data_IF_370913037417
#
_entry.id   IF_370913037417
#
_cell.length_a   1.000
_cell.length_b   1.000
_cell.length_c   1.000
_cell.angle_alpha   90.00
_cell.angle_beta   90.00
_cell.angle_gamma   90.00
#
_symmetry.space_group_name_H-M   'P 1'
#
loop_
_entity.id
_entity.type
_entity.pdbx_description
1 polymer ?
#
# COMPACT_ATOMS: atom_id res chain seq x y z
N UNK A 1 53.35 -3.96 67.41
CA UNK A 1 54.41 -3.09 67.53
C UNK A 1 54.61 -2.08 66.76
N UNK A 2 53.97 -1.03 66.05
CA UNK A 2 54.41 0.22 66.12
C UNK A 2 55.16 0.21 65.17
N UNK A 3 55.63 1.29 64.34
CA UNK A 3 55.18 2.50 64.27
C UNK A 3 54.44 3.65 63.03
N UNK A 4 53.69 4.34 63.01
CA UNK A 4 53.12 5.35 62.10
C UNK A 4 53.79 6.42 62.24
N UNK A 5 53.75 7.08 61.00
CA UNK A 5 54.17 8.29 61.78
C UNK A 5 53.62 9.54 59.64
N UNK A 6 52.46 10.14 59.96
CA UNK A 6 52.17 11.22 58.93
C UNK A 6 53.38 12.26 59.14
N UNK A 7 53.59 13.05 57.78
CA UNK A 7 54.32 14.37 57.68
C UNK A 7 52.85 15.10 56.51
N UNK A 8 52.67 16.20 57.56
CA UNK A 8 52.04 17.46 56.79
C UNK A 8 52.97 18.43 56.11
N UNK A 9 52.38 19.03 54.96
CA UNK A 9 52.39 20.79 55.33
C UNK A 9 53.43 21.35 54.05
N UNK A 10 53.48 21.30 52.92
CA UNK A 10 54.08 23.21 52.54
C UNK A 10 52.76 24.00 51.12
N UNK A 11 52.24 24.46 51.91
CA UNK A 11 51.73 25.98 50.67
C UNK A 11 52.34 26.28 49.64
N UNK A 12 52.09 26.09 48.68
CA UNK A 12 53.24 27.78 47.67
C UNK A 12 51.68 28.14 46.85
N UNK A 13 51.49 29.41 47.28
CA UNK A 13 50.95 30.65 46.91
C UNK A 13 51.29 30.59 45.14
N UNK A 14 50.29 30.47 44.41
CA UNK A 14 50.30 31.00 43.01
C UNK A 14 49.39 32.29 42.58
N UNK A 15 49.57 33.40 42.07
CA UNK A 15 49.36 34.38 42.24
C UNK A 15 48.49 33.84 40.84
N UNK A 16 47.26 33.94 40.85
CA UNK A 16 46.11 34.03 39.56
C UNK A 16 46.13 35.36 39.21
N UNK A 17 46.62 35.14 37.78
CA UNK A 17 46.41 36.71 36.47
C UNK A 17 45.20 36.04 36.15
N UNK A 18 43.99 36.98 36.23
CA UNK A 18 42.77 36.63 35.71
C UNK A 18 43.44 37.70 34.19
N UNK A 19 43.37 37.05 32.88
CA UNK A 19 43.76 37.29 31.48
C UNK A 19 41.74 37.20 31.35
N UNK A 20 41.02 38.13 30.71
CA UNK A 20 39.89 37.92 30.35
C UNK A 20 40.09 37.55 29.09
N UNK A 21 40.04 36.41 28.59
CA UNK A 21 39.92 35.95 26.88
C UNK A 21 38.54 36.23 26.62
N UNK A 22 38.14 37.63 26.14
CA UNK A 22 36.73 37.37 25.04
C UNK A 22 36.77 36.40 24.07
N UNK A 23 36.14 35.21 24.35
CA UNK A 23 35.46 33.95 23.78
C UNK A 23 35.10 34.80 22.42
N UNK A 24 35.39 34.60 21.02
CA UNK A 24 34.37 35.19 20.28
C UNK A 24 32.98 33.94 19.97
N UNK A 25 32.17 34.87 20.25
CA UNK A 25 30.76 33.99 20.11
C UNK A 25 30.71 33.56 18.47
N UNK A 26 31.19 32.22 18.09
CA UNK A 26 30.80 31.67 17.13
C UNK A 26 29.44 31.40 17.06
N UNK A 27 28.21 32.54 16.77
CA UNK A 27 27.21 31.95 16.70
C UNK A 27 27.46 30.74 15.44
N UNK A 28 26.59 29.72 16.30
CA UNK A 28 26.41 28.99 15.53
C UNK A 28 25.45 28.96 14.53
N UNK A 29 26.02 28.64 13.47
CA UNK A 29 25.08 28.79 12.00
C UNK A 29 24.10 27.77 12.09
N UNK A 30 22.86 27.78 12.89
CA UNK A 30 21.83 26.90 12.65
C UNK A 30 21.01 27.15 11.51
N UNK A 31 21.62 25.65 10.73
CA UNK A 31 20.99 25.20 9.35
C UNK A 31 19.74 25.50 9.27
N UNK A 32 18.67 26.00 8.55
CA UNK A 32 17.45 26.48 8.59
C UNK A 32 16.89 25.15 8.67
N UNK A 33 16.05 23.86 9.28
CA UNK A 33 15.40 23.26 9.26
C UNK A 33 14.65 22.92 7.55
N UNK A 34 15.18 21.67 7.36
CA UNK A 34 14.85 21.41 6.15
C UNK A 34 13.38 20.63 6.15
N UNK A 35 12.83 21.29 4.59
CA UNK A 35 11.66 21.29 4.11
C UNK A 35 11.39 19.83 3.91
N UNK A 36 10.34 19.35 4.49
CA UNK A 36 9.73 17.77 4.19
C UNK A 36 8.79 17.83 3.46
N UNK A 37 8.77 17.27 2.30
CA UNK A 37 7.16 16.94 1.86
C UNK A 37 7.08 15.63 1.35
N UNK A 38 5.79 15.22 1.92
CA UNK A 38 5.17 14.19 1.89
C UNK A 38 3.66 13.92 0.83
N UNK A 39 3.98 12.72 0.12
CA UNK A 39 3.09 12.81 -0.80
C UNK A 39 1.99 11.21 -0.02
N UNK A 40 0.97 11.45 0.04
CA UNK A 40 -0.31 10.72 0.84
C UNK A 40 0.57 9.92 2.17
N UNK A 41 0.76 10.40 2.87
CA UNK A 41 1.66 10.56 4.11
C UNK A 41 2.92 9.61 4.43
N UNK A 42 3.01 9.77 3.52
CA UNK A 42 5.11 9.23 2.82
C UNK A 42 6.03 10.16 2.53
N UNK A 43 6.86 10.32 3.32
CA UNK A 43 8.45 11.27 2.65
C UNK A 43 8.96 11.03 1.42
N UNK A 44 8.73 12.29 0.61
CA UNK A 44 9.54 12.34 -0.91
C UNK A 44 10.82 11.52 -0.82
N UNK A 45 11.74 11.48 -0.88
CA UNK A 45 13.32 11.42 -1.32
C UNK A 45 13.87 12.57 -3.01
N UNK A 46 14.20 13.59 -1.95
CA UNK A 46 14.57 14.64 -2.93
C UNK A 46 16.39 14.69 -3.36
N UNK A 47 16.73 14.38 -4.68
CA UNK A 47 18.02 14.31 -4.81
C UNK A 47 18.60 15.80 -4.81
N UNK A 48 18.20 17.23 -5.30
CA UNK A 48 17.98 18.74 -4.91
C UNK A 48 17.15 18.74 -3.51
N UNK A 49 17.06 19.96 -2.92
CA UNK A 49 16.08 20.23 -1.75
C UNK A 49 15.18 20.97 -2.05
N UNK A 50 14.20 20.59 -1.53
CA UNK A 50 12.88 22.04 -1.56
C UNK A 50 13.21 22.70 -0.80
N UNK A 51 13.16 23.90 -1.37
CA UNK A 51 13.40 25.37 -0.36
C UNK A 51 12.52 26.19 -0.57
N UNK A 52 12.48 27.06 0.10
CA UNK A 52 11.44 28.30 0.32
C UNK A 52 12.51 29.82 -0.22
N UNK A 53 11.70 30.09 -1.13
CA UNK A 53 12.56 32.29 -1.87
C UNK A 53 11.45 32.71 -1.79
N UNK A 54 11.57 33.66 -1.14
CA UNK A 54 10.44 34.91 -1.10
C UNK A 54 9.02 34.30 -0.69
N UNK A 55 8.93 33.46 0.52
CA UNK A 55 8.08 32.91 0.74
C UNK A 55 7.38 31.73 0.19
N UNK A 56 7.86 31.74 -1.37
CA UNK A 56 7.53 30.33 -2.22
C UNK A 56 8.49 28.91 -2.13
N UNK A 57 7.13 28.35 -1.92
CA UNK A 57 7.76 26.98 -1.90
C UNK A 57 8.06 26.66 -3.30
N UNK A 58 9.57 25.75 -3.42
CA UNK A 58 10.14 25.43 -4.36
C UNK A 58 10.18 24.03 -4.59
N UNK A 59 9.79 22.80 -4.93
CA UNK A 59 10.36 21.94 -5.12
C UNK A 59 10.63 21.08 -6.23
N UNK A 60 11.88 20.18 -6.32
CA UNK A 60 12.26 19.50 -7.55
C UNK A 60 11.29 18.46 -8.90
N UNK A 61 10.52 19.02 -9.43
CA UNK A 61 9.76 18.73 -10.18
C UNK A 61 9.25 17.62 -10.84
N UNK A 62 10.11 16.83 -10.96
CA UNK A 62 10.49 15.16 -11.53
C UNK A 62 10.21 14.04 -10.52
N UNK A 63 10.57 14.66 -9.48
CA UNK A 63 10.69 13.71 -8.40
C UNK A 63 9.00 13.97 -7.56
N UNK A 64 8.64 14.97 -7.48
CA UNK A 64 7.22 15.18 -6.96
C UNK A 64 6.25 14.45 -8.72
N UNK A 65 6.27 15.05 -10.08
CA UNK A 65 5.80 14.22 -10.80
C UNK A 65 5.50 13.02 -10.76
N UNK A 66 6.87 11.97 -10.87
CA UNK A 66 6.76 10.87 -10.76
C UNK A 66 6.27 10.13 -10.32
N UNK A 67 6.39 10.58 -8.87
CA UNK A 67 5.57 10.02 -7.72
C UNK A 67 3.82 9.80 -7.96
N UNK A 68 3.35 11.02 -8.62
CA UNK A 68 2.11 11.37 -9.02
C UNK A 68 2.21 10.47 -10.19
N UNK A 69 2.25 10.08 -10.73
CA UNK A 69 2.60 9.67 -12.58
C UNK A 69 2.44 10.19 -13.84
N UNK A 70 2.70 11.31 -13.37
CA UNK A 70 2.98 12.52 -14.56
C UNK A 70 4.17 12.05 -15.11
N UNK A 71 3.89 12.30 -16.60
CA UNK A 71 5.05 11.98 -17.64
C UNK A 71 5.52 13.36 -17.62
N UNK A 72 6.69 13.13 -17.53
CA UNK A 72 7.65 14.93 -17.94
C UNK A 72 8.89 14.62 -18.87
N UNK A 73 8.67 15.74 -19.66
CA UNK A 73 9.02 16.07 -21.08
C UNK A 73 10.29 17.31 -20.57
N UNK A 74 11.52 17.03 -20.72
CA UNK A 74 12.20 18.17 -20.98
C UNK A 74 12.81 18.74 -21.79
N UNK A 75 12.55 19.90 -22.49
CA UNK A 75 12.95 20.54 -23.73
C UNK A 75 14.14 21.49 -23.45
N UNK A 76 15.49 21.23 -23.46
CA UNK A 76 16.48 21.50 -23.35
C UNK A 76 17.11 22.79 -24.27
N UNK A 77 16.50 23.26 -25.06
CA UNK A 77 16.66 24.20 -25.90
C UNK A 77 15.34 25.72 -26.07
N UNK A 78 14.11 25.15 -25.41
CA UNK A 78 13.27 26.04 -24.75
C UNK A 78 13.43 26.67 -23.54
N UNK A 79 13.91 25.55 -22.82
CA UNK A 79 14.11 25.40 -21.56
C UNK A 79 12.87 25.15 -20.68
N UNK A 80 12.08 24.09 -21.52
CA UNK A 80 10.49 23.95 -21.41
C UNK A 80 10.45 22.91 -20.67
N UNK A 81 9.47 22.65 -19.26
CA UNK A 81 9.19 21.33 -18.88
C UNK A 81 7.44 21.11 -19.31
N UNK A 82 7.23 19.70 -20.08
CA UNK A 82 6.31 19.48 -20.64
C UNK A 82 5.72 18.53 -19.55
N UNK A 83 4.48 18.47 -19.06
CA UNK A 83 4.10 17.74 -17.58
C UNK A 83 2.89 17.32 -18.52
N UNK A 84 2.56 16.28 -18.16
CA UNK A 84 1.19 15.23 -18.67
C UNK A 84 0.52 13.94 -18.22
N UNK A 85 -0.77 14.57 -17.67
CA UNK A 85 -1.58 13.22 -16.93
C UNK A 85 -2.62 13.42 -16.97
N UNK A 86 -3.59 12.26 -17.24
CA UNK A 86 -5.17 12.18 -16.92
C UNK A 86 -5.81 12.46 -15.58
N UNK A 87 -6.42 13.39 -15.31
CA UNK A 87 -6.83 13.95 -13.81
C UNK A 87 -8.58 13.91 -14.81
N UNK A 88 -9.21 13.25 -13.49
CA UNK A 88 -10.79 12.54 -13.86
C UNK A 88 -11.04 12.52 -15.41
N UNK A 89 -10.83 11.37 -15.93
CA UNK A 89 -10.75 10.93 -17.47
C UNK A 89 -10.54 12.10 -18.50
N UNK A 90 -9.81 13.08 -18.03
CA UNK A 90 -9.31 13.97 -19.01
C UNK A 90 -7.34 14.19 -18.85
N UNK A 91 -7.05 14.24 -20.18
CA UNK A 91 -5.90 14.86 -19.95
C UNK A 91 -5.23 15.69 -19.51
N UNK A 92 -4.69 16.42 -18.91
CA UNK A 92 -3.82 17.58 -18.97
C UNK A 92 -3.03 17.92 -18.98
N UNK A 93 -2.58 18.84 -20.42
CA UNK A 93 -1.11 18.99 -20.30
C UNK A 93 -0.47 20.40 -19.99
N UNK A 94 0.24 20.65 -19.07
CA UNK A 94 1.20 21.92 -18.72
C UNK A 94 2.56 22.37 -18.90
N UNK A 95 2.44 22.95 -20.05
CA UNK A 95 3.93 23.64 -20.20
C UNK A 95 4.52 24.77 -19.61
N UNK A 96 5.46 24.50 -18.80
CA UNK A 96 6.30 25.41 -18.17
C UNK A 96 7.66 25.87 -18.30
N UNK A 97 7.91 27.07 -18.43
CA UNK A 97 9.18 27.64 -18.89
C UNK A 97 10.00 28.36 -17.72
N UNK A 98 11.32 27.98 -17.78
CA UNK A 98 12.41 28.74 -16.26
C UNK A 98 12.60 29.72 -16.86
N UNK A 99 12.52 30.84 -15.88
CA UNK A 99 12.43 31.98 -15.91
C UNK A 99 11.22 33.08 -16.32
N UNK A 100 10.15 32.26 -16.50
CA UNK A 100 8.80 32.64 -17.00
C UNK A 100 7.63 32.38 -15.90
N UNK A 101 7.11 33.29 -15.26
CA UNK A 101 5.70 33.12 -14.89
C UNK A 101 4.36 33.08 -15.64
N UNK A 102 4.79 32.85 -16.81
CA UNK A 102 3.37 32.14 -17.46
C UNK A 102 3.55 30.80 -17.82
N UNK A 103 2.48 30.06 -17.41
CA UNK A 103 2.68 28.88 -18.21
C UNK A 103 1.21 28.75 -19.13
N UNK A 104 1.54 27.34 -20.07
CA UNK A 104 0.04 27.13 -20.93
C UNK A 104 -0.41 25.82 -19.93
N UNK A 105 -1.79 25.63 -19.93
CA UNK A 105 -2.65 24.65 -19.31
C UNK A 105 -3.61 24.04 -20.46
N UNK A 106 -3.50 23.08 -21.03
CA UNK A 106 -4.63 22.69 -22.26
C UNK A 106 -4.16 23.85 -23.41
N UNK A 107 -3.32 24.55 -23.88
CA UNK A 107 -2.91 25.76 -23.91
C UNK A 107 -3.91 26.95 -23.92
N UNK A 108 -4.31 27.06 -22.72
CA UNK A 108 -4.71 28.47 -22.01
C UNK A 108 -3.77 28.29 -21.19
N UNK A 109 -3.38 30.26 -21.13
CA UNK A 109 -1.96 31.15 -20.25
C UNK A 109 -2.33 30.77 -19.04
N UNK A 110 -1.72 30.71 -18.15
CA UNK A 110 -2.04 30.70 -16.57
C UNK A 110 -0.44 31.23 -16.01
N UNK A 111 -1.11 32.35 -15.15
CA UNK A 111 0.12 33.16 -14.05
C UNK A 111 0.56 31.93 -12.92
N UNK A 112 1.48 31.95 -12.99
CA UNK A 112 2.29 31.20 -11.43
C UNK A 112 2.42 32.03 -10.79
N UNK A 113 3.00 31.51 -9.01
CA UNK A 113 3.05 32.25 -8.24
C UNK A 113 4.19 32.80 -8.32
N UNK A 114 5.27 31.89 -8.72
CA UNK A 114 6.57 32.78 -9.35
C UNK A 114 7.50 31.75 -10.54
N UNK A 115 8.14 32.14 -11.32
CA UNK A 115 8.76 31.40 -12.29
C UNK A 115 9.35 30.20 -11.87
N UNK A 116 9.64 29.29 -12.67
CA UNK A 116 10.21 27.93 -12.80
C UNK A 116 11.87 28.26 -12.15
N UNK A 117 13.01 27.64 -11.84
CA UNK A 117 13.94 28.13 -11.48
C UNK A 117 14.88 26.77 -12.02
N UNK A 118 16.12 26.85 -12.41
CA UNK A 118 17.25 25.76 -12.61
C UNK A 118 18.01 26.30 -11.90
N UNK A 119 18.70 24.96 -10.44
CA UNK A 119 19.48 25.34 -9.73
C UNK A 119 19.75 23.88 -9.53
N UNK A 120 21.25 23.43 -9.09
CA UNK A 120 21.68 22.02 -9.14
C UNK A 120 21.53 21.43 -10.04
N UNK A 121 21.36 21.42 -11.62
CA UNK A 121 21.18 20.55 -12.54
C UNK A 121 19.28 20.14 -12.37
N UNK A 122 18.70 20.34 -11.54
CA UNK A 122 17.33 20.43 -11.69
C UNK A 122 16.24 21.44 -11.42
N UNK A 123 15.35 21.51 -12.51
CA UNK A 123 14.23 22.16 -12.72
C UNK A 123 13.32 22.38 -11.23
N UNK A 124 13.29 23.15 -10.55
CA UNK A 124 12.15 23.33 -9.38
C UNK A 124 11.69 24.83 -9.57
N UNK A 125 9.86 23.92 -9.00
CA UNK A 125 8.87 24.79 -9.79
C UNK A 125 8.04 25.51 -8.22
N UNK A 126 7.49 26.52 -8.21
CA UNK A 126 5.89 26.77 -7.18
C UNK A 126 5.37 25.51 -6.73
N UNK A 127 5.15 25.03 -5.75
CA UNK A 127 4.26 24.17 -5.30
C UNK A 127 3.01 24.18 -5.74
N UNK A 128 2.88 25.49 -4.90
CA UNK A 128 1.35 25.52 -5.32
C UNK A 128 0.49 26.03 -6.80
N UNK A 129 1.32 26.01 -7.61
CA UNK A 129 1.41 26.29 -9.00
C UNK A 129 1.27 25.24 -9.95
N UNK A 130 1.81 24.38 -9.33
CA UNK A 130 1.76 22.89 -10.00
C UNK A 130 0.63 22.15 -9.91
N UNK A 131 0.80 21.90 -8.34
CA UNK A 131 0.06 20.74 -7.41
C UNK A 131 -1.66 20.95 -8.23
N UNK A 132 -2.37 22.45 -8.29
CA UNK A 132 -3.78 22.80 -8.40
C UNK A 132 -3.60 22.13 -9.75
N UNK A 133 -3.15 21.99 -10.93
CA UNK A 133 -3.49 21.98 -12.19
C UNK A 133 -3.68 20.45 -12.10
N UNK A 134 -2.95 19.45 -11.57
CA UNK A 134 -3.07 18.27 -11.39
C UNK A 134 -3.88 17.18 -10.34
N UNK A 135 -5.33 18.27 -9.98
CA UNK A 135 -5.72 18.46 -8.67
C UNK A 135 -5.22 17.41 -7.37
N UNK A 136 -3.64 18.00 -6.91
CA UNK A 136 -3.14 17.56 -5.70
C UNK A 136 -3.66 18.41 -4.69
N UNK A 137 -4.07 18.20 -3.60
CA UNK A 137 -4.23 19.03 -2.29
C UNK A 137 -2.70 19.29 -1.77
N UNK A 138 -2.50 20.19 -1.26
CA UNK A 138 -1.79 20.67 -0.72
C UNK A 138 -2.02 21.30 0.77
N UNK A 139 -1.47 20.87 1.31
CA UNK A 139 -0.92 21.54 2.76
C UNK A 139 0.37 22.13 3.50
N UNK A 140 0.37 22.99 4.24
CA UNK A 140 1.96 23.31 4.84
C UNK A 140 1.80 23.08 6.67
N UNK A 141 2.18 22.49 7.13
CA UNK A 141 2.49 22.98 8.56
C UNK A 141 3.82 23.77 8.86
N UNK A 142 3.75 24.84 9.50
CA UNK A 142 4.60 25.65 9.82
C UNK A 142 5.79 25.16 10.69
N UNK A 143 5.38 24.77 11.90
CA UNK A 143 5.83 24.07 13.22
C UNK A 143 6.57 22.70 12.88
N UNK A 144 6.46 22.13 11.97
CA UNK A 144 6.94 21.22 11.55
C UNK A 144 7.75 20.98 9.63
N UNK A 145 7.64 22.03 9.66
CA UNK A 145 8.42 22.76 7.72
C UNK A 145 8.11 21.47 7.16
N UNK A 146 6.55 21.04 7.29
CA UNK A 146 6.21 19.90 6.20
C UNK A 146 5.19 20.52 5.28
N UNK A 147 5.33 20.29 3.86
CA UNK A 147 4.32 20.18 3.09
C UNK A 147 3.90 18.42 2.96
N UNK A 148 2.65 18.34 3.32
CA UNK A 148 1.69 17.28 2.36
C UNK A 148 0.70 17.65 1.40
N UNK A 149 1.12 16.66 0.52
CA UNK A 149 0.46 16.22 -0.59
C UNK A 149 -0.07 15.08 -1.11
N UNK A 150 -1.53 15.37 -1.39
CA UNK A 150 -2.55 14.22 -1.73
C UNK A 150 -3.10 13.60 -2.55
N UNK A 151 -3.18 12.96 -3.35
CA UNK A 151 -2.91 12.62 -4.76
C UNK A 151 -4.50 12.29 -5.11
N UNK A 152 -4.47 13.13 -6.25
CA UNK A 152 -5.74 13.28 -6.87
C UNK A 152 -6.80 11.97 -7.07
N UNK A 153 -8.07 11.93 -7.31
CA UNK A 153 -9.08 10.82 -7.48
C UNK A 153 -8.41 9.88 -8.67
N UNK A 154 -8.44 8.38 -8.74
CA UNK A 154 -7.76 7.68 -9.75
C UNK A 154 -8.67 6.49 -10.10
N UNK A 155 -8.68 6.19 -10.98
CA UNK A 155 -9.93 4.59 -11.36
C UNK A 155 -8.42 3.39 -10.79
N UNK A 156 -9.58 2.13 -10.01
CA UNK A 156 -8.50 1.67 -9.89
C UNK A 156 -9.25 0.19 -9.67
N UNK A 157 -9.46 -1.20 -9.73
CA UNK A 157 -9.62 -2.21 -9.47
C UNK A 157 -9.94 -2.45 -7.70
N UNK A 158 -11.46 -2.14 -7.28
CA UNK A 158 -11.19 -2.33 -5.83
C UNK A 158 -12.29 -4.42 -5.26
N UNK A 159 -11.15 -4.67 -4.13
CA UNK A 159 -11.84 -5.85 -4.27
C UNK A 159 -12.76 -5.50 -2.71
N UNK A 160 -13.31 -6.65 -2.38
CA UNK A 160 -13.47 -6.43 -0.50
C UNK A 160 -13.52 -8.02 -0.21
N UNK A 161 -12.88 -8.77 0.56
CA UNK A 161 -13.34 -9.87 1.62
C UNK A 161 -14.41 -9.72 2.00
N UNK A 162 -15.85 -10.67 1.79
CA UNK A 162 -16.87 -11.12 2.36
C UNK A 162 -16.71 -12.74 3.17
N UNK A 163 -16.62 -12.44 4.32
CA UNK A 163 -16.26 -13.35 5.19
C UNK A 163 -16.65 -12.94 6.44
N UNK A 164 -16.82 -14.11 7.09
CA UNK A 164 -17.12 -13.93 8.77
C UNK A 164 -18.52 -13.88 8.92
N UNK A 165 -18.17 -12.29 9.41
CA UNK A 165 -19.85 -11.44 9.73
C UNK A 165 -19.73 -10.39 8.81
N UNK A 166 -20.28 -10.63 7.63
CA UNK A 166 -20.20 -9.74 6.68
C UNK A 166 -21.64 -9.23 5.97
N UNK A 167 -22.71 -10.20 6.80
CA UNK A 167 -23.72 -10.22 5.87
C UNK A 167 -25.18 -8.89 6.33
N UNK A 168 -24.69 -8.08 6.98
CA UNK A 168 -25.00 -6.83 7.11
C UNK A 168 -24.72 -5.98 5.86
N UNK A 169 -23.28 -6.05 5.02
CA UNK A 169 -22.62 -5.07 4.55
C UNK A 169 -23.02 -5.42 3.29
N UNK A 170 -23.81 -6.80 2.31
CA UNK A 170 -23.84 -7.59 1.37
C UNK A 170 -24.26 -5.77 0.40
N UNK A 171 -25.40 -4.98 0.66
CA UNK A 171 -25.37 -3.68 0.27
C UNK A 171 -23.94 -3.04 -0.45
N UNK A 172 -22.87 -3.38 0.38
CA UNK A 172 -21.70 -2.96 -0.39
C UNK A 172 -20.70 -3.42 -1.22
N UNK A 173 -21.19 -4.79 -1.36
CA UNK A 173 -20.54 -5.25 -3.04
C UNK A 173 -20.61 -4.59 -4.01
N UNK A 174 -22.06 -3.86 -4.02
CA UNK A 174 -22.19 -2.95 -5.50
C UNK A 174 -20.92 -1.77 -5.60
N UNK A 175 -20.52 -1.58 -4.46
CA UNK A 175 -19.16 -0.59 -4.29
C UNK A 175 -17.80 -0.94 -4.99
N UNK A 176 -17.81 -2.44 -5.06
CA UNK A 176 -16.50 -3.34 -5.36
C UNK A 176 -16.57 -4.13 -7.02
N UNK A 177 -15.67 -3.85 -7.39
CA UNK A 177 -15.20 -4.94 -8.56
C UNK A 177 -15.17 -6.24 -8.44
N UNK A 178 -14.98 -6.69 -7.39
CA UNK A 178 -14.91 -7.98 -7.39
C UNK A 178 -14.94 -8.30 -5.98
N UNK A 179 -15.76 -9.46 -5.23
CA UNK A 179 -15.31 -10.14 -3.49
C UNK A 179 -15.18 -11.29 -3.73
N UNK A 180 -14.36 -11.49 -2.70
CA UNK A 180 -14.00 -12.49 -2.14
C UNK A 180 -14.90 -13.37 -1.23
N UNK A 181 -15.50 -14.56 -1.39
CA UNK A 181 -15.99 -14.60 -0.32
C UNK A 181 -15.79 -16.18 0.58
N UNK A 182 -15.19 -15.75 1.89
CA UNK A 182 -14.28 -16.23 2.80
C UNK A 182 -15.19 -17.15 3.07
N UNK A 183 -16.03 -18.13 2.77
CA UNK A 183 -16.69 -19.34 3.02
C UNK A 183 -16.72 -20.80 3.48
N UNK A 184 -14.94 -21.36 2.46
CA UNK A 184 -14.52 -21.94 2.47
C UNK A 184 -12.98 -22.62 2.95
N UNK A 185 -12.50 -23.50 3.10
CA UNK A 185 -11.39 -23.99 3.91
C UNK A 185 -11.36 -25.20 3.21
N UNK A 186 -9.84 -25.67 3.31
CA UNK A 186 -9.26 -26.88 3.26
C UNK A 186 -8.53 -27.36 4.54
N UNK A 187 -8.63 -28.63 5.02
CA UNK A 187 -8.20 -28.98 6.48
C UNK A 187 -6.82 -29.98 6.09
N UNK A 188 -6.22 -30.78 7.00
CA UNK A 188 -4.77 -31.24 6.94
C UNK A 188 -5.40 -32.85 6.24
N UNK A 189 -6.41 -33.12 5.98
CA UNK A 189 -6.51 -34.36 5.02
C UNK A 189 -7.08 -33.98 3.53
N UNK A 190 -6.90 -32.64 3.39
CA UNK A 190 -6.89 -31.70 1.80
C UNK A 190 -8.28 -32.01 1.91
N UNK A 191 -9.49 -32.31 2.45
CA UNK A 191 -10.74 -31.79 2.66
C UNK A 191 -11.14 -30.51 2.63
N UNK A 192 -11.62 -30.79 1.22
CA UNK A 192 -12.05 -29.06 1.12
C UNK A 192 -13.76 -28.87 1.90
N UNK A 193 -14.05 -28.13 2.52
CA UNK A 193 -15.63 -28.33 2.86
C UNK A 193 -16.16 -26.28 3.18
N UNK A 194 -17.18 -26.53 2.82
CA UNK A 194 -17.90 -25.05 3.01
C UNK A 194 -18.96 -24.90 4.36
N UNK A 195 -18.40 -25.99 5.13
CA UNK A 195 -18.83 -25.99 6.46
C UNK A 195 -17.93 -26.04 7.89
N UNK A 196 -18.20 -24.93 8.88
CA UNK A 196 -17.39 -25.25 9.75
C UNK A 196 -17.50 -24.03 11.10
N UNK A 197 -16.75 -23.78 11.79
CA UNK A 197 -17.25 -22.33 12.80
C UNK A 197 -16.86 -21.25 11.72
N UNK A 198 -15.44 -21.15 11.35
CA UNK A 198 -14.82 -20.06 10.42
C UNK A 198 -14.43 -20.40 9.17
N UNK A 199 -15.05 -19.17 8.65
CA UNK A 199 -14.57 -19.61 7.00
C UNK A 199 -16.20 -20.97 6.24
N UNK A 200 -16.98 -20.09 6.53
CA UNK A 200 -18.28 -21.15 5.98
C UNK A 200 -19.36 -20.73 5.19
N UNK A 201 -20.09 -21.32 4.32
CA UNK A 201 -21.20 -20.97 3.82
C UNK A 201 -22.27 -20.12 5.15
N UNK A 202 -22.98 -18.83 5.00
CA UNK A 202 -23.61 -18.60 5.54
C UNK A 202 -25.13 -19.03 5.51
N UNK A 203 -25.97 -19.22 6.99
CA UNK A 203 -27.49 -19.39 6.75
C UNK A 203 -28.12 -18.33 5.91
N UNK A 204 -29.18 -19.00 5.07
CA UNK A 204 -29.83 -18.27 4.56
C UNK A 204 -30.92 -17.04 5.44
N UNK A 205 -31.16 -15.63 4.87
CA UNK A 205 -31.98 -14.98 5.98
C UNK A 205 -33.16 -14.45 5.17
N UNK A 206 -34.30 -15.25 5.23
CA UNK A 206 -35.82 -15.08 4.21
C UNK A 206 -35.19 -15.87 2.95
N UNK A 207 -35.76 -14.94 1.97
CA UNK A 207 -35.39 -15.19 0.45
C UNK A 207 -33.73 -15.22 -0.21
N UNK A 208 -32.74 -14.14 1.04
CA UNK A 208 -31.55 -13.88 0.69
C UNK A 208 -30.84 -14.97 1.04
N UNK A 209 -30.00 -15.82 -0.29
CA UNK A 209 -29.38 -17.29 -0.02
C UNK A 209 -27.75 -16.52 -0.44
N UNK A 210 -26.90 -17.78 0.25
CA UNK A 210 -25.62 -17.37 -0.20
C UNK A 210 -25.13 -17.17 -1.71
N UNK A 211 -26.34 -18.27 -2.49
CA UNK A 211 -26.14 -18.45 -3.83
C UNK A 211 -26.68 -16.94 -4.64
N UNK A 212 -28.19 -16.42 -4.08
CA UNK A 212 -28.70 -15.29 -4.28
C UNK A 212 -27.83 -14.39 -4.34
N UNK A 213 -26.70 -14.47 -3.27
CA UNK A 213 -25.45 -12.94 -3.14
C UNK A 213 -24.38 -13.10 -4.66
N UNK A 214 -24.22 -14.57 -4.86
CA UNK A 214 -23.19 -14.78 -5.77
C UNK A 214 -23.74 -14.23 -7.00
N UNK A 215 -24.90 -14.56 -7.73
CA UNK A 215 -25.50 -14.12 -8.60
C UNK A 215 -25.95 -13.11 -8.80
N UNK A 216 -26.43 -12.26 -7.64
CA UNK A 216 -26.63 -10.46 -7.62
C UNK A 216 -25.62 -10.13 -8.38
N UNK A 217 -24.35 -10.25 -7.35
CA UNK A 217 -23.17 -10.19 -7.53
C UNK A 217 -22.37 -10.03 -9.33
N UNK A 218 -22.37 -11.44 -9.73
CA UNK A 218 -22.13 -11.75 -11.34
C UNK A 218 -23.56 -10.87 -11.75
N UNK A 219 -24.79 -10.51 -11.98
CA UNK A 219 -25.16 -10.20 -12.56
C UNK A 219 -25.07 -8.53 -12.56
N UNK A 220 -24.80 -7.84 -11.91
CA UNK A 220 -23.88 -6.56 -11.39
C UNK A 220 -22.62 -6.40 -12.32
N UNK A 221 -22.16 -7.25 -12.94
CA UNK A 221 -21.02 -7.50 -13.75
C UNK A 221 -19.46 -7.31 -12.01
N UNK A 222 -19.74 -8.00 -11.03
CA UNK A 222 -19.14 -7.82 -9.67
C UNK A 222 -18.63 -8.81 -9.79
N UNK A 223 -17.04 -9.63 -9.98
CA UNK A 223 -16.59 -10.61 -10.41
C UNK A 223 -16.59 -11.57 -8.21
N UNK A 224 -17.41 -12.56 -8.35
CA UNK A 224 -17.51 -12.92 -7.35
C UNK A 224 -16.38 -14.03 -7.59
N UNK A 225 -15.72 -13.91 -5.93
CA UNK A 225 -14.30 -15.34 -6.19
C UNK A 225 -14.78 -15.69 -4.86
N UNK A 226 -14.55 -17.08 -4.95
CA UNK A 226 -14.44 -18.02 -3.57
C UNK A 226 -13.38 -17.92 -3.36
N UNK A 227 -12.63 -17.49 -2.30
CA UNK A 227 -11.76 -17.29 -1.10
C UNK A 227 -11.39 -19.05 -0.12
N UNK A 228 -10.83 -19.82 -0.49
CA UNK A 228 -10.01 -20.54 -0.31
C UNK A 228 -9.37 -20.97 1.26
N UNK A 229 -9.23 -20.53 2.09
CA UNK A 229 -8.48 -20.54 3.33
C UNK A 229 -7.42 -21.63 4.02
N UNK A 230 -6.31 -21.70 4.28
CA UNK A 230 -5.74 -23.08 4.76
C UNK A 230 -4.00 -21.86 5.79
N UNK A 231 -3.93 -23.13 6.69
CA UNK A 231 -2.86 -22.20 7.55
C UNK A 231 -1.74 -23.54 7.54
N UNK A 232 -0.51 -23.21 7.73
CA UNK A 232 0.32 -23.98 7.78
C UNK A 232 0.96 -23.60 9.23
N UNK A 233 0.51 -23.50 10.62
CA UNK A 233 0.71 -23.40 12.43
C UNK A 233 1.51 -24.51 12.64
N UNK A 234 0.86 -25.55 11.98
CA UNK A 234 1.46 -27.28 12.32
C UNK A 234 1.94 -28.07 11.10
N UNK A 235 2.06 -27.37 10.30
CA UNK A 235 2.31 -28.29 9.07
C UNK A 235 1.25 -29.31 8.45
N UNK A 236 0.23 -28.77 8.30
CA UNK A 236 -1.29 -29.13 7.66
C UNK A 236 -1.17 -28.82 6.87
N UNK A 237 -1.19 -27.50 5.82
CA UNK A 237 -1.04 -27.11 4.40
C UNK A 237 -0.18 -28.05 4.14
N UNK A 238 1.35 -27.78 4.68
CA UNK A 238 2.62 -28.38 4.11
C UNK A 238 2.39 -29.95 3.74
N UNK A 239 1.56 -30.41 4.86
CA UNK A 239 1.10 -32.15 4.09
C UNK A 239 0.09 -32.37 3.04
N UNK A 240 -0.69 -31.32 2.75
CA UNK A 240 -1.06 -31.10 1.92
C UNK A 240 -0.65 -30.92 0.67
N UNK A 241 -0.07 -29.92 0.59
CA UNK A 241 0.85 -29.65 -0.73
C UNK A 241 2.03 -30.82 -0.91
N UNK A 242 2.49 -31.04 0.17
CA UNK A 242 3.31 -32.18 -0.35
C UNK A 242 3.20 -33.54 -0.75
N UNK A 243 1.70 -34.71 -0.67
CA UNK A 243 1.03 -35.54 -0.79
C UNK A 243 0.24 -35.13 -1.78
N UNK A 244 0.44 -35.93 -2.90
CA UNK A 244 -0.44 -35.62 -4.72
C UNK A 244 -2.07 -35.81 -4.42
N UNK A 245 -2.07 -37.02 -3.74
CA UNK A 245 -3.45 -37.40 -3.30
C UNK A 245 -4.53 -36.22 -2.45
N UNK A 246 -4.02 -35.82 -1.72
CA UNK A 246 -4.15 -34.86 -0.91
C UNK A 246 -4.42 -33.23 -1.71
N UNK A 247 -3.34 -33.19 -2.77
CA UNK A 247 -3.29 -31.79 -3.40
C UNK A 247 -4.43 -32.32 -4.50
N UNK A 248 -5.03 -33.34 -5.33
CA UNK A 248 -5.71 -33.42 -5.75
C UNK A 248 -7.07 -33.62 -5.36
N UNK A 249 -7.55 -34.26 -4.12
CA UNK A 249 -8.48 -33.97 -3.18
C UNK A 249 -8.78 -32.75 -3.16
N UNK A 250 -8.38 -31.95 -2.39
CA UNK A 250 -8.45 -30.61 -2.32
C UNK A 250 -8.35 -29.53 -3.49
N UNK A 251 -8.42 -29.52 -4.82
CA UNK A 251 -8.24 -29.14 -5.97
C UNK A 251 -9.86 -29.16 -6.67
N UNK A 252 -9.89 -31.00 -6.75
CA UNK A 252 -11.07 -31.34 -6.82
C UNK A 252 -12.33 -30.73 -6.47
N UNK A 253 -12.34 -30.41 -4.79
CA UNK A 253 -13.14 -29.89 -4.10
C UNK A 253 -13.39 -28.71 -4.30
N UNK A 254 -12.15 -27.55 -4.40
CA UNK A 254 -12.31 -26.08 -5.09
C UNK A 254 -13.06 -26.39 -6.28
N UNK A 255 -12.85 -27.02 -7.19
CA UNK A 255 -13.02 -26.79 -8.96
C UNK A 255 -14.10 -27.06 -8.73
N UNK A 256 -15.63 -28.18 -8.06
CA UNK A 256 -16.32 -28.48 -7.84
C UNK A 256 -17.07 -27.68 -7.28
N UNK A 257 -16.93 -27.16 -6.17
CA UNK A 257 -17.74 -25.53 -5.62
C UNK A 257 -17.68 -24.09 -6.63
N UNK A 258 -16.57 -23.93 -7.51
CA UNK A 258 -16.66 -23.48 -8.54
C UNK A 258 -17.45 -23.35 -9.14
N UNK A 259 -17.68 -24.16 -9.42
CA UNK A 259 -18.72 -24.82 -10.89
C UNK A 259 -20.47 -24.86 -10.05
N UNK A 260 -20.45 -24.86 -9.09
CA UNK A 260 -21.98 -25.67 -8.32
C UNK A 260 -22.39 -24.60 -8.01
N UNK A 261 -21.27 -23.39 -7.67
CA UNK A 261 -22.23 -22.42 -6.34
C UNK A 261 -21.51 -20.85 -7.62
N UNK A 262 -21.35 -21.32 -8.96
CA UNK A 262 -21.17 -19.99 -10.19
C UNK A 262 -20.13 -19.37 -9.50
N UNK A 263 -19.03 -19.53 -8.98
CA UNK A 263 -17.87 -18.54 -8.75
C UNK A 263 -16.84 -17.99 -10.01
N UNK A 264 -16.74 -16.85 -10.23
CA UNK A 264 -16.20 -16.34 -11.41
C UNK A 264 -14.50 -16.91 -11.05
N UNK A 265 -13.96 -17.37 -9.93
CA UNK A 265 -12.57 -17.21 -9.78
C UNK A 265 -12.08 -17.42 -8.39
N UNK A 266 -11.61 -17.72 -8.03
CA UNK A 266 -10.57 -18.27 -7.04
C UNK A 266 -9.63 -17.47 -6.27
N UNK A 267 -10.09 -16.98 -4.60
CA UNK A 267 -8.59 -16.58 -3.86
C UNK A 267 -7.94 -17.39 -3.05
N UNK A 268 -6.70 -18.14 -3.23
CA UNK A 268 -6.22 -18.89 -2.22
C UNK A 268 -5.88 -17.92 -1.17
N UNK A 269 -6.11 -17.95 0.42
CA UNK A 269 -5.35 -17.40 1.56
C UNK A 269 -4.54 -18.47 2.29
N UNK A 270 -3.77 -18.49 1.78
CA UNK A 270 -2.83 -20.18 2.56
C UNK A 270 -1.62 -18.91 3.27
N UNK A 271 -2.19 -19.59 4.46
CA UNK A 271 -1.59 -18.85 5.61
C UNK A 271 0.50 -19.72 6.06
N UNK A 272 0.85 -19.24 6.63
CA UNK A 272 1.62 -19.43 7.39
C UNK A 272 3.35 -20.50 6.56
N UNK A 273 3.55 -20.05 5.61
CA UNK A 273 4.22 -20.78 4.77
C UNK A 273 5.70 -20.16 5.13
N UNK A 274 6.90 -21.25 5.52
CA UNK A 274 8.21 -20.79 4.95
C UNK A 274 8.21 -19.75 6.83
N UNK A 275 7.43 -19.78 8.04
CA UNK A 275 7.85 -19.71 9.15
C UNK A 275 8.68 -20.28 9.57
N UNK A 276 8.82 -21.69 9.60
CA UNK A 276 9.24 -22.86 10.46
C UNK A 276 9.77 -23.98 10.04
N UNK A 277 9.38 -23.74 8.36
CA UNK A 277 9.76 -24.92 7.34
C UNK A 277 11.40 -24.06 6.27
N UNK A 278 11.64 -25.35 5.76
CA UNK A 278 12.33 -24.37 4.31
C UNK A 278 11.85 -23.51 3.60
N UNK A 279 12.09 -22.03 3.38
CA UNK A 279 11.24 -21.34 2.62
C UNK A 279 11.17 -21.73 1.31
N UNK A 280 12.38 -21.85 0.62
CA UNK A 280 12.26 -22.46 -0.90
C UNK A 280 11.91 -23.55 -1.34
N UNK A 281 11.67 -24.98 -0.21
CA UNK A 281 11.12 -26.01 -0.85
C UNK A 281 9.61 -25.40 -0.51
N UNK A 282 8.96 -24.52 0.52
CA UNK A 282 7.43 -24.23 0.97
C UNK A 282 7.32 -23.26 -0.62
N UNK A 283 7.97 -22.73 -0.84
CA UNK A 283 7.97 -22.09 -2.28
C UNK A 283 7.51 -23.19 -3.19
N UNK A 284 8.55 -24.28 -3.68
CA UNK A 284 8.66 -25.27 -4.62
C UNK A 284 6.95 -25.80 -4.84
N UNK A 285 6.22 -26.16 -3.43
CA UNK A 285 5.44 -27.00 -3.37
C UNK A 285 3.60 -26.02 -3.17
N UNK A 286 3.95 -25.07 -2.85
CA UNK A 286 2.85 -23.91 -3.29
C UNK A 286 3.49 -23.77 -5.19
N UNK A 287 3.98 -23.27 -5.21
CA UNK A 287 4.72 -22.95 -7.23
C UNK A 287 3.41 -24.32 -7.91
N UNK A 288 3.84 -25.27 -7.19
CA UNK A 288 3.45 -26.82 -8.13
C UNK A 288 1.82 -27.16 -7.79
N UNK A 289 1.31 -26.62 -6.46
CA UNK A 289 -0.43 -26.96 -6.30
C UNK A 289 -1.09 -25.54 -7.10
N UNK A 290 -0.49 -24.59 -7.12
CA UNK A 290 -1.16 -23.45 -7.93
C UNK A 290 -0.82 -23.36 -9.37
N UNK A 291 -0.70 -23.71 -9.80
CA UNK A 291 -0.05 -24.45 -11.20
C UNK A 291 -1.26 -25.15 -10.98
N UNK A 292 -1.19 -26.48 -10.69
CA UNK A 292 -2.18 -27.58 -10.96
C UNK A 292 -3.57 -27.16 -10.52
N UNK A 293 -3.88 -26.43 -9.91
CA UNK A 293 -4.89 -25.53 -9.52
C UNK A 293 -5.76 -24.69 -10.48
N UNK A 294 -4.74 -24.05 -11.41
CA UNK A 294 -4.94 -22.98 -12.35
C UNK A 294 -5.32 -23.53 -13.59
N UNK A 295 -5.02 -25.16 -14.07
CA UNK A 295 -5.21 -25.94 -15.01
C UNK A 295 -5.96 -26.38 -15.07
N UNK A 296 -6.82 -26.81 -13.68
CA UNK A 296 -7.77 -27.90 -13.22
C UNK A 296 -9.48 -26.94 -13.20
N UNK A 297 -9.10 -25.16 -12.95
CA UNK A 297 -10.30 -24.65 -13.12
C UNK A 297 -11.15 -24.35 -14.29
N UNK A 298 -12.29 -24.33 -14.24
CA UNK A 298 -13.06 -23.95 -15.70
C UNK A 298 -12.51 -23.14 -16.32
N UNK A 299 -12.59 -23.14 -17.58
CA UNK A 299 -11.89 -21.56 -18.61
C UNK A 299 -12.57 -19.59 -18.25
N UNK A 300 -12.00 -19.20 -18.12
CA UNK A 300 -11.78 -17.63 -17.69
C UNK A 300 -12.16 -17.80 -16.05
N UNK A 301 -12.03 -18.69 -15.11
CA UNK A 301 -12.32 -18.47 -14.22
C UNK A 301 -10.66 -17.82 -13.18
N UNK A 302 -10.71 -16.84 -12.80
CA UNK A 302 -10.02 -15.90 -12.70
C UNK A 302 -9.27 -16.84 -10.81
N UNK A 303 -7.71 -16.78 -10.74
CA UNK A 303 -7.11 -17.11 -10.04
C UNK A 303 -6.08 -16.12 -8.80
N UNK A 304 -6.55 -15.98 -8.04
CA UNK A 304 -5.31 -14.72 -7.14
C UNK A 304 -4.96 -15.76 -5.61
N UNK A 305 -3.89 -15.14 -5.23
CA UNK A 305 -3.66 -14.85 -3.75
C UNK A 305 -3.60 -14.01 -3.33
N UNK A 306 -3.73 -14.30 -1.56
CA UNK A 306 -3.19 -13.24 -0.78
C UNK A 306 -2.19 -14.39 -0.31
N UNK A 307 -0.98 -13.49 -0.19
CA UNK A 307 0.18 -13.39 0.22
C UNK A 307 1.10 -12.26 1.27
N UNK A 308 1.41 -13.41 2.45
CA UNK A 308 2.45 -12.40 3.77
C UNK A 308 3.11 -11.29 2.40
N UNK A 309 3.50 -10.15 3.46
CA UNK A 309 4.19 -9.42 2.62
C UNK A 309 5.62 -9.92 3.11
N UNK A 310 6.55 -9.25 2.07
CA UNK A 310 7.82 -10.14 1.91
C UNK A 310 8.83 -9.59 2.94
N UNK A 311 8.37 -8.57 3.62
CA UNK A 311 8.88 -7.93 5.20
C UNK A 311 8.30 -8.44 6.31
N UNK A 312 7.75 -9.64 5.91
CA UNK A 312 7.31 -10.39 7.81
C UNK A 312 8.04 -11.72 7.61
N UNK A 313 7.50 -12.25 8.66
CA UNK A 313 8.72 -13.77 8.75
C UNK A 313 8.33 -15.01 7.90
N UNK A 314 7.24 -14.61 7.21
CA UNK A 314 6.50 -16.04 6.39
C UNK A 314 7.46 -15.27 4.66
N UNK A 315 8.38 -16.89 4.58
CA UNK A 315 9.00 -16.51 3.31
C UNK A 315 9.01 -17.86 2.48
N UNK A 316 7.76 -18.43 2.72
CA UNK A 316 7.47 -19.79 1.69
C UNK A 316 6.73 -19.52 0.13
N UNK A 317 7.18 -17.81 0.16
CA UNK A 317 6.26 -17.21 -1.37
C UNK A 317 7.00 -16.63 -2.30
N UNK A 318 6.86 -17.48 -3.67
CA UNK A 318 7.91 -17.08 -4.76
C UNK A 318 7.53 -16.01 -5.76
N UNK A 319 7.14 -14.99 -5.09
CA UNK A 319 6.24 -13.92 -5.81
C UNK A 319 6.13 -13.87 -7.43
N UNK A 320 7.65 -13.89 -7.75
CA UNK A 320 7.77 -13.66 -9.28
C UNK A 320 6.66 -14.93 -9.73
N UNK A 321 7.05 -16.37 -9.64
CA UNK A 321 6.31 -17.68 -10.27
C UNK A 321 5.28 -17.50 -9.74
N UNK A 322 4.45 -16.87 -8.94
CA UNK A 322 3.44 -17.00 -8.77
C UNK A 322 2.29 -15.78 -9.58
N UNK A 323 2.69 -14.71 -9.36
CA UNK A 323 2.31 -13.66 -10.52
C UNK A 323 2.46 -14.24 -11.83
N UNK A 324 3.49 -15.01 -12.06
CA UNK A 324 3.26 -15.55 -13.76
C UNK A 324 2.12 -16.39 -13.83
N UNK A 325 2.08 -17.00 -12.88
CA UNK A 325 0.30 -18.48 -12.90
C UNK A 325 -0.61 -17.50 -12.69
N UNK A 326 -0.94 -16.71 -11.41
CA UNK A 326 -2.07 -15.96 -11.02
C UNK A 326 -2.40 -14.74 -11.89
N UNK A 327 -3.63 -14.48 -11.54
CA UNK A 327 -4.25 -13.52 -12.41
C UNK A 327 -3.82 -11.72 -11.47
N UNK A 328 -3.93 -11.80 -10.05
CA UNK A 328 -3.45 -11.17 -9.23
C UNK A 328 -2.44 -11.26 -8.24
N UNK A 329 -1.92 -11.26 -7.26
CA UNK A 329 -1.61 -10.91 -6.06
C UNK A 329 -1.96 -9.95 -4.63
N UNK A 330 -2.98 -10.44 -3.91
CA UNK A 330 -2.83 -9.08 -2.87
C UNK A 330 -1.93 -9.38 -2.22
N UNK A 331 -1.57 -8.38 -1.43
CA UNK A 331 -0.23 -8.72 -0.07
C UNK A 331 -1.39 -7.71 0.95
N UNK A 332 -1.34 -9.21 1.74
CA UNK A 332 -1.45 -9.21 3.21
C UNK A 332 -0.70 -7.33 4.05
N UNK A 333 -0.34 -6.35 3.42
CA UNK A 333 0.60 -5.49 4.39
C UNK A 333 -0.13 -4.79 5.17
N UNK A 334 -0.30 -6.00 6.46
CA UNK A 334 -0.67 -5.32 7.94
C UNK A 334 -1.07 -6.58 8.81
N UNK A 335 -0.94 -5.83 9.97
CA UNK A 335 -0.66 -7.09 11.21
C UNK A 335 1.03 -6.50 11.52
N UNK A 336 1.25 -5.37 11.31
CA UNK A 336 3.02 -5.45 11.62
C UNK A 336 2.83 -4.58 12.91
N UNK A 337 1.63 -3.90 13.96
CA UNK A 337 1.68 -3.27 14.93
C UNK A 337 2.11 -4.49 16.27
N UNK A 338 2.35 -4.52 17.39
CA UNK A 338 2.18 -5.21 18.31
C UNK A 338 1.10 -6.03 18.84
N UNK A 339 1.47 -7.39 18.85
CA UNK A 339 -0.22 -8.29 18.96
C UNK A 339 -0.73 -7.76 20.37
N UNK A 340 -2.39 -7.68 20.45
CA UNK A 340 -3.37 -6.36 20.94
C UNK A 340 -2.90 -5.26 21.12
N UNK A 341 -2.58 -4.67 19.66
CA UNK A 341 -2.83 -3.33 19.75
C UNK A 341 -4.74 -3.16 19.56
N UNK A 342 -4.78 -2.40 19.62
CA UNK A 342 -6.47 -2.17 19.55
C UNK A 342 -6.86 -1.85 18.09
N UNK A 343 -8.58 -1.84 17.77
CA UNK A 343 -8.58 -1.79 16.65
C UNK A 343 -8.76 -0.06 16.49
N UNK A 344 -8.38 0.34 15.09
CA UNK A 344 -8.15 1.68 14.57
C UNK A 344 -6.54 2.20 14.69
N UNK A 345 -6.12 1.37 14.99
CA UNK A 345 -4.42 1.80 15.41
C UNK A 345 -3.77 1.66 14.07
N UNK A 346 -3.12 2.87 12.88
CA UNK A 346 -3.22 2.32 11.49
C UNK A 346 -1.53 1.94 11.14
N UNK A 347 -1.70 0.88 10.28
CA UNK A 347 -0.73 0.06 10.04
C UNK A 347 0.77 0.94 9.51
N UNK A 348 2.19 0.98 9.99
CA UNK A 348 3.02 2.11 10.01
C UNK A 348 2.85 2.20 7.94
N UNK A 349 2.90 3.22 7.53
CA UNK A 349 2.98 3.87 6.11
C UNK A 349 4.45 3.34 5.31
N UNK A 350 5.58 3.58 6.61
CA UNK A 350 6.66 3.07 6.21
C UNK A 350 6.92 1.85 5.77
N UNK A 351 6.03 0.69 6.80
CA UNK A 351 6.41 -0.83 6.04
C UNK A 351 5.35 -0.88 5.08
N UNK A 352 4.36 -0.92 5.06
CA UNK A 352 3.39 -0.78 3.77
C UNK A 352 4.06 -0.12 2.40
N UNK A 353 4.61 0.93 2.90
CA UNK A 353 5.30 1.08 1.06
C UNK A 353 6.57 0.38 0.79
N UNK A 354 7.15 -0.13 2.02
CA UNK A 354 8.69 -1.21 1.94
C UNK A 354 7.59 -2.84 1.02
N UNK A 355 7.03 -3.16 1.78
CA UNK A 355 6.13 -4.51 1.01
C UNK A 355 5.96 -4.10 -0.17
N UNK A 356 5.25 -3.26 -1.01
CA UNK A 356 5.02 -2.64 -2.11
C UNK A 356 6.52 -3.01 -2.88
N UNK A 357 7.11 -1.94 -2.60
CA UNK A 357 8.66 -1.82 -3.76
C UNK A 357 9.24 -3.07 -3.19
N UNK A 358 9.43 -3.91 -2.18
CA UNK A 358 9.47 -5.38 -2.47
C UNK A 358 9.13 -6.19 -3.42
N UNK A 359 7.78 -5.88 -3.41
CA UNK A 359 6.88 -7.19 -4.09
C UNK A 359 6.90 -6.64 -5.85
N UNK A 360 7.20 -5.57 -5.99
CA UNK A 360 7.55 -5.09 -7.37
C UNK A 360 9.55 -5.45 -7.92
N UNK A 361 10.20 -4.95 -6.84
CA UNK A 361 11.40 -5.36 -7.11
C UNK A 361 11.58 -7.11 -6.76
N UNK A 362 10.78 -8.04 -6.59
CA UNK A 362 10.71 -9.77 -6.32
C UNK A 362 10.07 -10.03 -8.07
N UNK A 363 9.44 -8.73 -8.71
CA UNK A 363 9.21 -9.01 -10.14
C UNK A 363 7.51 -8.68 -10.62
N UNK A 364 7.11 -8.49 -8.93
CA UNK A 364 5.56 -8.95 -9.74
C UNK A 364 5.01 -7.55 -10.57
N UNK A 365 4.46 -7.75 -11.68
CA UNK A 365 3.74 -6.29 -12.73
C UNK A 365 2.64 -5.65 -11.96
N UNK A 366 2.91 -4.71 -11.78
CA UNK A 366 2.04 -3.34 -11.11
C UNK A 366 0.58 -3.85 -11.31
N UNK A 367 -0.14 -4.12 -12.32
CA UNK A 367 -0.94 -4.18 -13.49
C UNK A 367 -1.55 -5.42 -12.53
N UNK A 368 -1.05 -6.72 -12.19
CA UNK A 368 -1.13 -7.04 -10.87
C UNK A 368 -1.26 -7.65 -9.41
N UNK A 369 -0.95 -6.30 -9.23
CA UNK A 369 -0.74 -6.89 -7.54
C UNK A 369 -2.12 -5.43 -6.94
N UNK A 370 -2.37 -6.00 -6.11
CA UNK A 370 -3.62 -5.18 -5.32
C UNK A 370 -2.85 -5.31 -3.56
N UNK A 371 -2.92 -4.19 -3.25
CA UNK A 371 -2.84 -3.59 -1.90
C UNK A 371 -3.64 -4.05 -0.88
N UNK A 372 -3.55 -4.95 0.23
CA UNK A 372 -4.53 -5.72 1.05
C UNK A 372 -4.66 -4.46 2.29
N UNK A 373 -5.70 -3.85 2.88
CA UNK A 373 -5.61 -3.16 3.55
C UNK A 373 -7.05 -3.56 4.59
N UNK A 374 -6.36 -3.47 5.86
CA UNK A 374 -7.18 -4.19 6.89
C UNK A 374 -8.18 -3.10 7.63
N UNK A 375 -9.04 -3.15 7.48
CA UNK A 375 -10.36 -2.15 7.92
C UNK A 375 -10.69 -1.87 9.40
N UNK A 376 -10.01 -3.34 10.25
CA UNK A 376 -9.84 -3.18 11.57
C UNK A 376 -8.74 -2.25 11.82
N UNK A 377 -7.55 -2.51 11.31
CA UNK A 377 -6.51 -1.24 11.78
C UNK A 377 -6.76 -0.35 11.15
N UNK A 378 -7.19 0.11 10.30
CA UNK A 378 -7.28 1.51 9.40
C UNK A 378 -8.15 2.78 9.76
N UNK A 379 -8.07 4.12 9.93
CA UNK A 379 -9.34 4.62 10.25
C UNK A 379 -9.77 5.41 8.91
N UNK A 380 -10.56 6.45 8.49
CA UNK A 380 -10.76 6.99 7.14
C UNK A 380 -9.79 7.71 6.37
N UNK A 381 -8.79 8.68 7.59
CA UNK A 381 -7.85 9.63 6.34
C UNK A 381 -6.44 8.08 6.66
N UNK A 382 -6.46 6.86 7.14
CA UNK A 382 -4.79 6.21 6.43
C UNK A 382 -5.83 5.14 5.96
N UNK A 383 -6.62 4.57 5.39
CA UNK A 383 -7.41 4.25 4.61
C UNK A 383 -6.76 5.18 2.85
N UNK A 384 -7.09 6.62 2.56
CA UNK A 384 -6.52 7.37 1.79
C UNK A 384 -5.39 7.57 1.66
N UNK A 385 -4.77 7.40 2.87
CA UNK A 385 -3.38 7.14 2.52
C UNK A 385 -2.76 5.99 2.31
N UNK A 386 -3.32 5.10 2.49
CA UNK A 386 -3.18 3.67 1.96
C UNK A 386 -3.38 3.41 0.13
N UNK A 387 -4.58 3.85 -0.08
CA UNK A 387 -4.60 4.28 -1.08
C UNK A 387 -3.98 4.69 -2.43
N UNK A 388 -3.63 6.23 -1.41
CA UNK A 388 -2.33 6.99 -2.00
C UNK A 388 -1.33 6.51 -2.41
N UNK A 389 -1.19 5.52 -1.36
CA UNK A 389 0.41 4.34 -1.85
C UNK A 389 -0.12 3.32 -3.60
N UNK A 390 -1.16 2.85 -3.15
CA UNK A 390 -1.74 2.39 -4.63
C UNK A 390 -1.89 3.30 -5.43
N UNK A 391 -2.00 4.05 -5.44
CA UNK A 391 -1.82 5.29 -6.43
C UNK A 391 -0.52 5.63 -7.03
N UNK A 392 0.42 5.52 -6.30
CA UNK A 392 2.13 6.44 -6.90
C UNK A 392 2.46 4.87 -7.47
N UNK A 393 2.61 4.23 -6.88
CA UNK A 393 3.19 2.65 -7.31
C UNK A 393 2.08 2.30 -8.82
N UNK A 394 1.36 2.98 -8.99
CA UNK A 394 0.67 2.68 -10.44
C UNK A 394 0.28 0.71 -10.26
N UNK A 395 -0.61 0.47 -8.89
CA UNK A 395 -0.47 -0.78 -8.58
C UNK A 395 -2.56 -1.09 -9.46
N UNK A 396 -2.18 -2.33 -9.59
CA UNK A 396 -4.01 -2.90 -9.62
C UNK A 396 -5.32 -2.36 -9.46
N UNK A 397 -4.44 -2.04 -7.86
CA UNK A 397 -5.85 -1.50 -7.18
C UNK A 397 -5.82 -2.10 -5.53
N UNK A 398 -6.73 -2.50 -4.71
CA UNK A 398 -6.37 -2.43 -3.14
C UNK A 398 -7.75 -3.86 -2.85
N UNK A 399 -7.47 -4.30 -1.58
CA UNK A 399 -8.68 -5.77 -1.36
C UNK A 399 -8.46 -5.05 0.10
N UNK A 400 -9.57 -5.00 0.04
CA UNK A 400 -10.17 -4.98 1.96
C UNK A 400 -10.50 -5.77 2.35
N UNK A 401 -9.83 -6.19 4.01
CA UNK A 401 -10.01 -6.89 4.84
C UNK A 401 -10.95 -6.41 5.59
N UNK A 402 -12.12 -6.33 5.84
CA UNK A 402 -12.92 -7.09 5.14
C UNK A 402 -14.37 -6.12 5.25
N UNK A 403 -14.82 -6.44 4.35
CA UNK A 403 -16.19 -5.56 3.96
C UNK A 403 -17.13 -5.81 5.05
N UNK A 404 -17.26 -6.29 5.90
CA UNK A 404 -18.31 -5.96 7.31
C UNK A 404 -17.06 -5.06 8.04
N UNK A 405 -16.40 -4.55 7.96
CA UNK A 405 -16.03 -3.54 9.11
C UNK A 405 -15.74 -2.66 8.49
N UNK A 406 -16.36 -1.90 7.71
CA UNK A 406 -16.94 -0.27 6.67
C UNK A 406 -17.75 0.13 7.55
N UNK A 407 -18.36 -0.36 8.15
CA UNK A 407 -19.39 0.30 9.19
C UNK A 407 -19.19 -0.27 11.04
N UNK A 408 -18.48 -0.81 10.76
CA UNK A 408 -18.31 -1.23 12.18
C UNK A 408 -17.87 -0.05 13.62
N UNK A 409 -16.70 0.41 12.92
CA UNK A 409 -15.50 1.56 13.90
C UNK A 409 -16.19 2.89 13.75
N UNK A 410 -16.39 3.20 12.12
CA UNK A 410 -16.90 4.52 11.97
C UNK A 410 -17.50 4.59 10.44
N UNK A 411 -18.63 5.45 10.43
CA UNK A 411 -19.86 5.53 8.99
C UNK A 411 -19.17 6.40 8.24
N UNK A 412 -17.40 6.23 8.23
CA UNK A 412 -16.97 7.36 7.10
C UNK A 412 -15.96 6.87 6.49
N UNK A 413 -15.99 5.27 6.31
CA UNK A 413 -14.94 4.72 5.79
C UNK A 413 -14.82 4.71 4.21
N UNK A 414 -16.52 4.58 3.71
CA UNK A 414 -16.94 4.38 2.28
C UNK A 414 -16.82 6.17 1.73
N UNK A 415 -16.58 7.00 2.59
CA UNK A 415 -16.38 8.41 1.59
C UNK A 415 -15.49 8.26 1.20
N UNK A 416 -14.31 7.78 2.53
CA UNK A 416 -13.06 7.79 2.42
C UNK A 416 -12.75 7.05 1.15
N UNK A 417 -13.05 6.20 1.00
CA UNK A 417 -12.83 5.79 -0.33
C UNK A 417 -13.36 6.45 -1.61
N UNK A 418 -14.74 6.57 -1.77
CA UNK A 418 -15.34 7.38 -2.74
C UNK A 418 -14.01 8.42 -2.76
N UNK A 419 -13.74 9.56 -1.72
CA UNK A 419 -13.17 10.30 -2.29
C UNK A 419 -11.81 10.44 -2.56
N UNK A 420 -11.25 8.70 -2.75
CA UNK A 420 -9.67 9.07 -2.74
C UNK A 420 -9.79 7.86 -4.67
N UNK A 421 -10.80 7.37 -4.51
CA UNK A 421 -10.88 6.50 -5.59
C UNK A 421 -12.13 6.19 -6.88
N UNK A 422 -11.89 6.19 -7.98
CA UNK A 422 -13.15 5.58 -8.66
C UNK A 422 -12.82 4.40 -8.90
N UNK A 423 -13.97 3.66 -8.96
CA UNK A 423 -14.14 2.14 -9.03
C UNK A 423 -14.00 1.75 -10.85
N UNK A 424 -13.10 1.35 -11.40
CA UNK A 424 -13.33 0.76 -12.98
C UNK A 424 -14.43 0.11 -13.34
#
# INVERSE_FOLDING_TARGET
MLIKRAGKIAAVTVIALSILGSTPNIGGVYAAPAISVQLDDVPLKFDAAPRIDRGVTYVPFRTVGEALGIDIIWNSKSQTVEATNTVKGQTTEVLLQVGNTTATVNGKKVTLAAAPVQREGRVLIPLSSFSNQFGVQVSWNQATKTVSLVSPQREMHLRAFYALQSFQEKDLITSMNSVAFGWSRIDREGQFTLQGDEYRLPAAAGDITPQSIVADAADQKIQPQLMVYALDGNGELTKVLSDSSLRQKSIEGITAAVAEHGFGGVVLDFEGLGFKLDAVEQQKLLNAYVKQLKSSLPQDTALSLAVPPLNSAYKGYDYKTLASIADDLIIMAYQYNPVGTKSQVPEPNSLVDQAIQLAIQAGVPKSKLLLGISLSSETPSSVDDKLGLTKRYDLKGAAFWRLGLFRSYNTKMEDAVNVSVIKE
#
